data_IF_664768483978
#
_entry.id   IF_664768483978
#
_cell.length_a   1.000
_cell.length_b   1.000
_cell.length_c   1.000
_cell.angle_alpha   90.00
_cell.angle_beta   90.00
_cell.angle_gamma   90.00
#
_symmetry.space_group_name_H-M   'P 1'
#
loop_
_entity.id
_entity.type
_entity.pdbx_description
1 polymer ?
#
# COMPACT_ATOMS: atom_id res chain seq x y z
N UNK A 1 -12.61 -39.11 3.86
CA UNK A 1 -12.29 -40.64 4.33
C UNK A 1 -13.58 -41.35 5.57
N UNK A 2 -13.86 -42.43 4.96
CA UNK A 2 -15.19 -43.29 5.86
C UNK A 2 -15.44 -42.99 6.98
N UNK A 3 -15.74 -43.09 8.05
CA UNK A 3 -16.11 -43.00 9.41
C UNK A 3 -15.52 -44.08 10.28
N UNK A 4 -15.73 -45.25 9.30
CA UNK A 4 -15.29 -46.83 9.53
C UNK A 4 -13.55 -46.55 9.52
N UNK A 5 -13.15 -45.78 9.06
CA UNK A 5 -11.34 -45.99 8.45
C UNK A 5 -10.90 -44.47 8.82
N UNK A 6 -11.55 -43.91 9.71
CA UNK A 6 -10.59 -42.45 10.03
C UNK A 6 -9.81 -42.62 10.96
N UNK A 7 -8.59 -42.54 11.61
CA UNK A 7 -7.99 -42.29 12.98
C UNK A 7 -8.82 -42.25 14.31
N UNK A 8 -8.58 -42.22 14.94
CA UNK A 8 -8.91 -42.11 15.80
C UNK A 8 -9.13 -40.73 16.54
N UNK A 9 -7.88 -40.25 16.42
CA UNK A 9 -7.50 -38.93 16.92
C UNK A 9 -7.91 -38.23 15.91
N UNK A 10 -8.07 -37.95 14.20
CA UNK A 10 -8.78 -37.24 13.66
C UNK A 10 -10.58 -37.06 13.47
N UNK A 11 -10.91 -37.90 14.61
CA UNK A 11 -12.42 -37.89 14.53
C UNK A 11 -12.85 -37.09 15.74
N UNK A 12 -13.72 -36.25 15.80
CA UNK A 12 -14.73 -35.05 15.13
C UNK A 12 -13.95 -34.56 14.22
N UNK A 13 -13.73 -34.31 12.75
CA UNK A 13 -12.99 -33.28 11.91
C UNK A 13 -12.95 -32.23 12.65
N UNK A 14 -12.34 -30.88 12.36
CA UNK A 14 -12.06 -29.21 12.67
C UNK A 14 -13.07 -28.94 12.25
N UNK A 15 -12.97 -28.66 10.98
CA UNK A 15 -13.94 -27.85 10.19
C UNK A 15 -14.13 -28.58 8.46
N UNK A 16 -15.37 -28.96 8.02
CA UNK A 16 -15.68 -28.74 6.77
C UNK A 16 -16.59 -27.59 6.13
N UNK A 17 -15.90 -27.13 4.56
CA UNK A 17 -15.97 -26.13 3.98
C UNK A 17 -17.20 -26.98 2.54
N UNK A 18 -18.65 -26.51 2.35
CA UNK A 18 -18.64 -26.72 0.93
C UNK A 18 -20.06 -25.60 0.37
N UNK A 19 -20.35 -25.54 -0.49
CA UNK A 19 -21.41 -24.36 -1.30
C UNK A 19 -22.50 -25.01 -0.12
N UNK A 20 -23.16 -23.80 0.21
CA UNK A 20 -24.38 -24.36 1.32
C UNK A 20 -25.69 -25.04 0.28
N UNK A 21 -26.31 -23.91 -0.46
CA UNK A 21 -27.21 -24.14 -1.15
C UNK A 21 -27.38 -26.00 -1.52
N UNK A 22 -28.47 -26.30 -1.57
CA UNK A 22 -28.11 -28.02 -1.86
C UNK A 22 -27.19 -28.79 -0.81
N UNK A 23 -26.06 -28.22 -0.33
CA UNK A 23 -25.55 -29.35 0.43
C UNK A 23 -25.80 -29.70 1.91
N UNK A 24 -26.92 -28.46 2.51
CA UNK A 24 -27.41 -28.94 3.51
C UNK A 24 -27.97 -30.19 3.80
N UNK A 25 -29.03 -30.37 2.95
CA UNK A 25 -30.07 -32.05 2.85
C UNK A 25 -29.17 -33.16 2.44
N UNK A 26 -28.12 -32.62 1.75
CA UNK A 26 -27.34 -34.07 1.14
C UNK A 26 -25.90 -34.15 2.16
N UNK A 27 -25.09 -33.70 2.21
CA UNK A 27 -23.75 -33.94 2.49
C UNK A 27 -23.65 -33.78 3.86
N UNK A 28 -24.52 -32.87 4.50
CA UNK A 28 -24.22 -32.08 5.97
C UNK A 28 -25.23 -33.35 6.88
N UNK A 29 -26.24 -33.44 6.50
CA UNK A 29 -27.21 -34.07 6.68
C UNK A 29 -27.52 -35.57 6.96
N UNK A 30 -26.35 -36.28 6.04
CA UNK A 30 -25.74 -37.67 5.57
C UNK A 30 -24.64 -37.79 6.82
N UNK A 31 -23.77 -37.02 7.21
CA UNK A 31 -22.80 -36.89 7.97
C UNK A 31 -22.89 -36.79 9.24
N UNK A 32 -23.91 -36.16 9.74
CA UNK A 32 -24.84 -36.21 11.10
C UNK A 32 -24.97 -37.07 11.53
N UNK A 33 -26.37 -37.58 10.37
CA UNK A 33 -26.54 -39.52 10.65
C UNK A 33 -26.04 -40.31 10.83
N UNK A 34 -24.60 -40.29 10.01
CA UNK A 34 -23.94 -41.56 9.94
C UNK A 34 -23.15 -41.66 11.08
N UNK A 35 -22.92 -39.89 11.44
CA UNK A 35 -21.89 -39.91 12.63
C UNK A 35 -22.94 -40.25 14.05
N UNK A 36 -23.67 -40.15 14.10
CA UNK A 36 -24.86 -40.32 15.33
C UNK A 36 -24.96 -41.64 15.61
N UNK A 37 -25.40 -42.60 14.53
CA UNK A 37 -25.50 -44.09 14.33
C UNK A 37 -24.08 -44.71 14.77
N UNK A 38 -23.17 -44.42 14.23
CA UNK A 38 -21.91 -44.81 14.16
C UNK A 38 -20.79 -44.52 15.85
N UNK A 39 -20.84 -43.27 15.87
CA UNK A 39 -20.00 -43.04 16.58
C UNK A 39 -20.55 -41.81 17.89
N UNK A 40 -22.33 -41.71 17.96
CA UNK A 40 -22.79 -40.86 18.81
C UNK A 40 -21.95 -39.90 19.38
N UNK A 41 -21.91 -38.77 18.33
CA UNK A 41 -21.14 -37.56 18.91
C UNK A 41 -21.51 -36.56 17.39
N UNK A 42 -21.01 -35.52 17.16
CA UNK A 42 -20.82 -35.00 15.96
C UNK A 42 -20.10 -35.02 14.99
N UNK A 43 -20.04 -34.82 13.55
CA UNK A 43 -18.73 -35.34 12.60
C UNK A 43 -17.99 -34.52 12.50
N UNK A 44 -18.28 -33.55 12.91
CA UNK A 44 -17.29 -32.27 13.16
C UNK A 44 -17.78 -31.24 14.00
N UNK A 45 -16.42 -30.29 14.01
CA UNK A 45 -16.57 -29.26 15.24
C UNK A 45 -17.15 -28.34 14.57
N UNK A 46 -16.77 -27.63 13.54
CA UNK A 46 -17.01 -26.29 12.51
C UNK A 46 -17.75 -26.93 10.92
N UNK A 47 -18.55 -25.97 10.79
CA UNK A 47 -19.58 -26.01 9.10
C UNK A 47 -19.24 -24.71 8.87
N UNK A 48 -18.71 -24.66 7.97
CA UNK A 48 -18.68 -23.13 7.07
C UNK A 48 -19.26 -23.55 5.48
N UNK A 49 -20.49 -22.67 5.53
CA UNK A 49 -21.27 -23.31 3.95
C UNK A 49 -21.14 -21.41 3.08
N UNK A 50 -20.79 -21.78 2.11
CA UNK A 50 -20.65 -20.43 1.17
C UNK A 50 -21.58 -20.51 -0.07
N UNK A 51 -21.75 -19.11 -0.88
CA UNK A 51 -22.59 -19.01 -2.11
C UNK A 51 -22.33 -20.14 -3.21
N UNK A 52 -22.49 -19.49 -4.33
CA UNK A 52 -22.28 -19.51 -5.67
C UNK A 52 -21.59 -19.08 -6.44
N UNK A 53 -20.66 -19.61 -7.07
CA UNK A 53 -20.32 -18.49 -7.86
C UNK A 53 -20.85 -18.48 -9.38
N UNK A 54 -21.13 -16.52 -9.71
CA UNK A 54 -21.71 -16.20 -10.29
C UNK A 54 -21.26 -15.32 -11.69
N UNK A 55 -21.63 -15.35 -12.98
CA UNK A 55 -20.72 -13.99 -13.81
C UNK A 55 -20.58 -12.53 -12.73
N UNK A 56 -19.90 -12.07 -14.00
CA UNK A 56 -19.83 -10.04 -12.90
C UNK A 56 -21.44 -9.81 -13.03
N UNK A 57 -22.52 -9.94 -13.73
CA UNK A 57 -23.88 -9.52 -13.15
C UNK A 57 -24.68 -10.14 -12.60
N UNK A 58 -24.36 -11.81 -11.97
CA UNK A 58 -24.94 -12.20 -11.21
C UNK A 58 -25.78 -13.29 -11.71
N UNK A 59 -25.32 -13.60 -13.33
CA UNK A 59 -26.07 -14.37 -13.72
C UNK A 59 -25.51 -16.30 -13.79
N UNK A 60 -26.09 -17.31 -14.04
CA UNK A 60 -25.07 -18.53 -13.67
C UNK A 60 -24.36 -18.35 -14.95
N UNK A 61 -23.37 -19.15 -14.62
CA UNK A 61 -22.37 -19.57 -15.53
C UNK A 61 -22.57 -20.78 -16.81
N UNK A 62 -23.16 -20.63 -17.77
CA UNK A 62 -23.85 -21.36 -18.53
C UNK A 62 -22.89 -21.54 -20.33
N UNK A 63 -22.33 -22.58 -20.55
CA UNK A 63 -21.84 -22.39 -22.10
C UNK A 63 -22.28 -21.97 -23.01
N UNK A 64 -23.61 -22.35 -23.18
CA UNK A 64 -24.80 -21.37 -24.24
C UNK A 64 -25.20 -20.55 -24.45
N UNK A 65 -24.57 -19.89 -23.18
CA UNK A 65 -24.70 -18.38 -22.47
C UNK A 65 -23.71 -17.59 -23.23
N UNK A 66 -22.48 -18.09 -23.15
CA UNK A 66 -21.04 -17.83 -23.48
C UNK A 66 -20.49 -17.09 -22.42
N UNK A 67 -21.22 -17.44 -21.18
CA UNK A 67 -20.09 -16.42 -20.05
C UNK A 67 -19.67 -17.40 -19.07
N UNK A 68 -19.38 -18.97 -19.80
CA UNK A 68 -19.03 -19.40 -18.61
C UNK A 68 -17.25 -18.88 -18.79
N UNK A 69 -16.62 -19.19 -17.61
CA UNK A 69 -14.92 -19.45 -17.56
C UNK A 69 -14.95 -20.56 -17.07
N UNK A 70 -13.81 -21.11 -17.71
CA UNK A 70 -13.51 -22.34 -17.18
C UNK A 70 -12.06 -22.07 -16.41
N UNK A 71 -11.75 -22.96 -15.35
CA UNK A 71 -10.66 -22.83 -14.16
C UNK A 71 -9.41 -22.62 -14.99
N UNK A 72 -8.98 -23.56 -15.90
CA UNK A 72 -7.03 -22.98 -16.76
C UNK A 72 -7.43 -21.86 -17.36
N UNK A 73 -8.40 -21.35 -18.13
CA UNK A 73 -8.65 -20.26 -18.61
C UNK A 73 -8.62 -18.83 -17.84
N UNK A 74 -9.04 -19.00 -16.73
CA UNK A 74 -8.84 -17.88 -14.99
C UNK A 74 -7.61 -18.08 -14.85
N UNK A 75 -7.17 -19.29 -14.32
CA UNK A 75 -5.61 -19.53 -14.01
C UNK A 75 -4.62 -18.81 -14.69
N UNK A 76 -5.05 -18.64 -16.13
CA UNK A 76 -4.24 -18.60 -16.96
C UNK A 76 -4.22 -16.77 -17.16
N UNK A 77 -5.22 -16.30 -17.38
CA UNK A 77 -5.28 -15.45 -17.22
C UNK A 77 -5.34 -14.16 -16.25
N UNK A 78 -6.05 -14.45 -15.28
CA UNK A 78 -6.36 -13.79 -13.65
C UNK A 78 -4.73 -14.41 -13.02
N UNK A 79 -4.20 -15.18 -13.16
CA UNK A 79 -3.39 -15.77 -11.88
C UNK A 79 -4.37 -16.41 -10.68
N UNK A 80 -3.65 -17.29 -10.16
CA UNK A 80 -4.03 -17.94 -8.99
C UNK A 80 -4.63 -17.76 -7.83
N UNK A 81 -3.42 -16.34 -7.42
CA UNK A 81 -3.45 -15.09 -6.60
C UNK A 81 -4.71 -14.42 -6.26
N UNK A 82 -4.64 -13.73 -7.32
CA UNK A 82 -5.58 -12.90 -7.83
C UNK A 82 -6.99 -13.41 -7.25
N UNK A 83 -7.22 -14.51 -8.06
CA UNK A 83 -8.37 -14.97 -7.85
C UNK A 83 -9.03 -15.66 -6.23
N UNK A 84 -7.67 -16.18 -5.31
CA UNK A 84 -7.45 -16.44 -4.07
C UNK A 84 -7.86 -15.58 -3.09
N UNK A 85 -7.65 -14.02 -3.65
CA UNK A 85 -8.25 -12.63 -2.96
C UNK A 85 -9.31 -12.66 -3.13
N UNK A 86 -9.67 -12.65 -4.29
CA UNK A 86 -11.35 -12.46 -4.72
C UNK A 86 -12.23 -13.08 -3.98
N UNK A 87 -11.97 -14.78 -3.74
CA UNK A 87 -12.29 -15.72 -3.08
C UNK A 87 -12.29 -14.94 -1.23
N UNK A 88 -11.47 -14.32 -1.15
CA UNK A 88 -11.02 -14.07 0.02
C UNK A 88 -11.31 -13.14 0.78
N UNK A 89 -11.93 -12.16 -0.30
CA UNK A 89 -12.79 -10.64 -0.02
C UNK A 89 -14.48 -11.20 0.10
N UNK A 90 -14.40 -11.98 -0.52
CA UNK A 90 -15.99 -12.28 -0.68
C UNK A 90 -16.80 -12.49 0.93
N UNK A 91 -17.90 -12.22 0.20
CA UNK A 91 -18.85 -12.39 1.83
C UNK A 91 -19.28 -13.93 1.65
N UNK A 92 -18.91 -14.70 2.36
CA UNK A 92 -19.71 -16.59 2.16
C UNK A 92 -20.94 -16.40 1.95
N UNK A 93 -22.09 -15.79 2.46
CA UNK A 93 -23.61 -15.45 2.37
C UNK A 93 -23.75 -15.33 1.18
N UNK A 94 -23.16 -15.00 0.12
CA UNK A 94 -23.83 -13.71 -1.09
C UNK A 94 -22.70 -14.76 -1.81
N UNK A 95 -23.18 -14.77 -2.83
CA UNK A 95 -22.36 -15.75 -4.59
C UNK A 95 -21.81 -14.36 -5.24
N UNK A 96 -20.83 -15.06 -5.53
CA UNK A 96 -19.71 -14.53 -5.76
C UNK A 96 -19.94 -14.05 -7.25
N UNK A 97 -19.67 -13.28 -7.25
CA UNK A 97 -19.62 -12.51 -8.94
C UNK A 97 -17.84 -12.65 -8.97
N UNK A 98 -18.19 -13.29 -10.21
CA UNK A 98 -16.69 -13.57 -10.65
C UNK A 98 -16.49 -13.39 -12.33
N UNK A 99 -15.34 -12.75 -12.63
CA UNK A 99 -14.88 -12.54 -14.07
C UNK A 99 -13.47 -11.72 -14.30
N UNK A 100 -13.20 -11.28 -15.54
CA UNK A 100 -12.01 -10.91 -15.93
C UNK A 100 -12.23 -9.63 -15.88
N UNK A 101 -12.88 -8.26 -15.34
CA UNK A 101 -13.05 -7.40 -14.86
C UNK A 101 -13.00 -7.42 -13.76
N UNK A 102 -13.80 -8.07 -12.85
CA UNK A 102 -13.72 -7.86 -11.52
C UNK A 102 -12.24 -8.39 -10.78
N UNK A 103 -11.55 -9.22 -11.76
CA UNK A 103 -10.19 -9.62 -11.64
C UNK A 103 -9.48 -8.62 -11.64
N UNK A 104 -9.31 -7.95 -12.44
CA UNK A 104 -8.31 -6.96 -12.93
C UNK A 104 -8.47 -5.59 -12.16
N UNK A 105 -9.41 -5.40 -11.34
CA UNK A 105 -9.62 -4.84 -10.55
C UNK A 105 -8.65 -5.21 -9.02
N UNK A 106 -8.98 -6.42 -8.80
CA UNK A 106 -8.24 -7.01 -7.36
C UNK A 106 -6.94 -7.05 -7.82
N UNK A 107 -5.87 -7.47 -9.47
CA UNK A 107 -4.92 -7.35 -9.75
C UNK A 107 -4.33 -6.03 -9.12
N UNK A 108 -4.98 -4.85 -9.66
CA UNK A 108 -4.50 -3.78 -9.52
C UNK A 108 -4.12 -3.12 -8.12
N UNK A 109 -4.99 -4.03 -6.94
CA UNK A 109 -4.67 -3.46 -5.53
C UNK A 109 -3.56 -4.38 -5.39
N UNK A 110 -3.72 -5.78 -5.84
CA UNK A 110 -2.08 -6.55 -5.61
C UNK A 110 -0.91 -6.06 -5.89
N UNK A 111 -1.14 -5.44 -7.32
CA UNK A 111 0.06 -4.77 -7.99
C UNK A 111 1.05 -3.22 -6.96
N UNK A 112 -0.65 -3.00 -6.02
CA UNK A 112 0.04 -2.05 -5.23
C UNK A 112 1.01 -2.43 -3.74
N UNK A 113 0.22 -3.35 -3.36
CA UNK A 113 1.97 -4.71 -2.76
C UNK A 113 3.16 -4.87 -3.73
N UNK A 114 2.88 -5.15 -4.42
CA UNK A 114 4.17 -5.39 -5.63
C UNK A 114 5.14 -4.06 -5.72
N UNK A 115 4.20 -2.85 -6.14
CA UNK A 115 5.00 -1.77 -6.19
C UNK A 115 5.54 -1.34 -5.09
N UNK A 116 5.19 -1.65 -3.68
CA UNK A 116 5.75 -1.67 -2.41
C UNK A 116 7.22 -2.18 -2.41
N UNK A 117 7.13 -3.44 -2.67
CA UNK A 117 8.17 -4.63 -2.49
C UNK A 117 9.02 -4.28 -3.98
N UNK A 118 9.12 -3.93 -5.06
CA UNK A 118 9.69 -3.04 -6.26
C UNK A 118 10.04 -1.64 -5.15
N UNK A 119 9.73 -1.20 -4.79
CA UNK A 119 10.24 0.30 -4.19
C UNK A 119 11.31 0.02 -3.15
N UNK A 120 11.04 -1.12 -2.58
CA UNK A 120 11.94 -1.75 -1.19
C UNK A 120 13.49 -2.16 -2.30
N UNK A 121 12.96 -3.27 -3.32
CA UNK A 121 13.87 -4.20 -4.21
C UNK A 121 15.26 -2.77 -5.06
N UNK A 122 14.57 -2.02 -5.19
CA UNK A 122 15.12 -0.54 -6.18
C UNK A 122 15.86 0.12 -5.38
N UNK A 123 15.60 0.87 -3.76
CA UNK A 123 16.26 1.74 -3.35
C UNK A 123 16.61 1.52 -2.63
N UNK A 124 16.58 0.13 -1.63
CA UNK A 124 17.19 -0.20 -0.18
C UNK A 124 18.20 -1.29 -0.41
N UNK A 125 17.70 -2.57 -1.56
CA UNK A 125 18.41 -3.88 -1.36
C UNK A 125 19.63 -3.48 -2.06
N UNK A 126 19.95 -2.67 -3.09
CA UNK A 126 20.93 -2.36 -3.25
C UNK A 126 22.10 -1.57 -2.68
N UNK A 127 21.65 -0.39 -1.80
CA UNK A 127 22.74 0.24 -0.96
C UNK A 127 23.15 -0.25 0.39
N UNK A 128 22.49 -1.72 0.27
CA UNK A 128 22.98 -2.26 1.49
C UNK A 128 23.60 -3.85 1.25
N UNK A 129 24.48 -3.93 0.90
CA UNK A 129 25.26 -5.46 0.76
C UNK A 129 25.48 -6.30 1.58
N UNK A 130 24.65 -5.86 2.82
CA UNK A 130 24.76 -6.86 3.93
C UNK A 130 23.95 -7.19 4.78
N UNK A 131 23.07 -8.16 4.71
CA UNK A 131 22.47 -8.92 5.58
C UNK A 131 21.34 -7.81 6.67
N UNK A 132 20.16 -7.60 6.28
CA UNK A 132 19.46 -7.04 6.93
C UNK A 132 19.07 -7.72 8.02
N UNK A 133 19.05 -7.94 9.04
CA UNK A 133 18.63 -8.83 9.78
C UNK A 133 17.62 -8.32 10.52
N UNK A 134 16.28 -9.06 10.78
CA UNK A 134 15.35 -8.48 12.04
C UNK A 134 16.18 -8.45 13.13
N UNK A 135 16.42 -7.05 13.62
CA UNK A 135 17.31 -6.91 15.07
C UNK A 135 15.72 -6.40 15.59
N UNK A 136 15.29 -7.47 16.90
CA UNK A 136 14.42 -6.81 17.75
C UNK A 136 15.04 -5.61 18.56
N UNK A 137 14.90 -4.42 17.79
CA UNK A 137 14.71 -3.49 18.68
C UNK A 137 13.78 -3.16 19.86
N UNK A 138 14.03 -3.01 20.75
CA UNK A 138 13.31 -3.33 22.15
C UNK A 138 12.92 -1.17 22.22
N UNK A 139 13.15 -0.65 21.47
CA UNK A 139 13.21 0.79 21.31
C UNK A 139 11.73 1.20 20.68
N UNK A 140 11.27 1.90 20.96
CA UNK A 140 10.00 2.92 20.04
C UNK A 140 10.96 3.51 18.94
N UNK A 141 11.16 3.26 17.60
CA UNK A 141 11.57 4.11 16.64
C UNK A 141 11.46 5.61 17.20
N UNK A 142 12.72 6.77 15.80
CA UNK A 142 12.77 7.86 16.76
C UNK A 142 11.60 8.72 15.88
N UNK A 143 11.34 8.15 14.41
CA UNK A 143 10.55 9.02 13.74
C UNK A 143 9.01 8.66 14.01
N UNK A 144 8.42 9.65 13.76
CA UNK A 144 7.09 9.92 14.17
C UNK A 144 6.20 8.38 13.56
N UNK A 145 6.53 8.64 11.70
CA UNK A 145 5.67 7.67 10.87
C UNK A 145 6.30 6.37 10.96
N UNK A 146 7.82 6.07 11.31
CA UNK A 146 7.95 4.61 11.62
C UNK A 146 7.80 3.97 12.91
N UNK A 147 7.05 4.65 13.79
CA UNK A 147 6.19 4.52 15.39
C UNK A 147 4.81 4.21 15.35
N UNK A 148 4.24 5.22 14.05
CA UNK A 148 2.90 5.12 13.96
C UNK A 148 2.50 4.09 12.89
N UNK A 149 3.41 4.25 12.19
CA UNK A 149 3.04 2.08 11.25
C UNK A 149 3.42 1.61 11.95
N UNK A 150 4.39 1.51 12.87
CA UNK A 150 4.62 0.25 14.11
C UNK A 150 3.07 -0.19 14.42
N UNK A 151 2.71 0.91 15.37
CA UNK A 151 1.34 0.65 16.06
C UNK A 151 0.10 0.22 15.16
N UNK A 152 0.17 0.72 13.87
CA UNK A 152 -0.68 0.16 12.50
C UNK A 152 -1.06 -1.00 12.48
N UNK A 153 0.56 -1.53 12.01
CA UNK A 153 0.34 -2.47 11.96
C UNK A 153 0.62 -3.73 13.04
N UNK A 154 1.02 -3.37 14.36
CA UNK A 154 0.56 -4.31 15.54
C UNK A 154 -0.72 -4.56 15.52
N UNK A 155 -1.62 -3.13 15.25
CA UNK A 155 -3.32 -3.32 15.22
C UNK A 155 -3.97 -4.32 14.20
N UNK A 156 -3.30 -4.11 13.04
CA UNK A 156 -3.49 -4.83 12.13
C UNK A 156 -3.45 -5.80 12.15
N UNK A 157 -2.08 -7.17 13.23
CA UNK A 157 -2.05 -8.18 13.20
C UNK A 157 -3.59 -8.38 14.19
N UNK A 158 -3.54 -7.84 15.15
CA UNK A 158 -4.62 -8.39 16.44
C UNK A 158 -6.17 -8.31 15.63
N UNK A 159 -6.45 -7.54 14.58
CA UNK A 159 -7.15 -7.62 14.11
C UNK A 159 -7.59 -8.68 13.25
N UNK A 160 -6.64 -9.25 12.22
CA UNK A 160 -6.35 -10.18 11.27
C UNK A 160 -6.05 -11.18 12.07
N UNK A 161 -5.55 -11.74 13.28
CA UNK A 161 -5.60 -12.56 14.00
C UNK A 161 -7.23 -12.98 14.61
N UNK A 162 -7.53 -12.00 15.18
CA UNK A 162 -8.98 -12.63 15.32
C UNK A 162 -9.96 -13.00 14.76
N UNK A 163 -10.07 -12.11 13.47
CA UNK A 163 -11.19 -12.79 12.06
C UNK A 163 -10.67 -13.74 11.97
N UNK A 164 -9.14 -14.40 11.73
CA UNK A 164 -9.18 -15.68 10.84
C UNK A 164 -9.41 -17.13 12.02
N UNK A 165 -9.49 -16.56 13.55
CA UNK A 165 -9.87 -17.48 14.58
C UNK A 165 -11.65 -17.53 14.63
N UNK A 166 -12.02 -16.58 14.21
CA UNK A 166 -13.06 -16.29 14.12
C UNK A 166 -14.12 -17.24 12.42
N UNK A 167 -12.90 -17.82 11.71
CA UNK A 167 -13.26 -18.11 9.90
C UNK A 167 -13.74 -16.65 9.55
N UNK A 168 -13.96 -15.38 9.71
CA UNK A 168 -14.04 -14.37 9.04
C UNK A 168 -12.85 -13.56 8.16
N UNK A 169 -12.97 -14.66 7.42
CA UNK A 169 -11.31 -14.14 5.88
C UNK A 169 -11.54 -13.24 5.56
N UNK A 170 -13.06 -12.83 5.00
CA UNK A 170 -13.29 -11.58 4.55
C UNK A 170 -13.08 -10.33 5.25
N UNK A 171 -12.82 -10.13 6.32
CA UNK A 171 -12.49 -8.73 7.56
C UNK A 171 -11.32 -9.18 7.35
N UNK A 172 -10.14 -9.80 7.45
CA UNK A 172 -9.01 -10.38 7.36
C UNK A 172 -8.46 -9.87 6.05
N UNK A 173 -9.28 -10.35 4.96
CA UNK A 173 -8.54 -9.75 3.93
C UNK A 173 -8.46 -8.17 3.52
N UNK A 174 -9.77 -7.41 4.16
CA UNK A 174 -10.13 -6.10 3.69
C UNK A 174 -9.11 -5.29 4.66
N UNK A 175 -8.69 -6.13 5.84
CA UNK A 175 -8.02 -4.95 6.51
C UNK A 175 -7.08 -4.82 6.04
N UNK A 176 -6.08 -5.56 5.45
CA UNK A 176 -4.87 -6.51 4.89
C UNK A 176 -4.79 -5.25 4.00
N UNK A 177 -5.85 -5.32 2.76
CA UNK A 177 -6.01 -4.70 1.85
C UNK A 177 -5.57 -3.18 2.08
N UNK A 178 -6.60 -2.81 3.05
CA UNK A 178 -6.99 -0.89 3.40
C UNK A 178 -5.43 -0.81 4.17
N UNK A 179 -4.66 -1.77 5.01
CA UNK A 179 -3.37 -1.47 5.36
C UNK A 179 -2.31 -1.22 4.08
N UNK A 180 -2.28 -1.86 3.45
CA UNK A 180 -0.75 -1.98 2.65
C UNK A 180 -1.41 -0.81 1.54
N UNK A 181 -2.29 -0.44 1.29
CA UNK A 181 -2.64 0.58 0.00
C UNK A 181 -2.54 1.93 0.97
N UNK A 182 -3.55 1.73 1.91
CA UNK A 182 -3.97 3.23 2.60
C UNK A 182 -2.66 3.64 3.63
N UNK A 183 -2.41 3.13 4.39
CA UNK A 183 -1.36 3.01 5.62
C UNK A 183 0.31 2.82 5.08
N UNK A 184 0.42 1.95 4.23
CA UNK A 184 1.85 1.55 3.74
C UNK A 184 2.45 2.45 2.50
N UNK A 185 1.46 2.16 1.53
CA UNK A 185 1.71 2.98 -0.02
C UNK A 185 1.34 4.21 0.02
N UNK A 186 0.20 4.93 0.57
CA UNK A 186 -0.05 6.34 0.06
C UNK A 186 0.15 6.93 1.45
N UNK A 187 0.65 6.50 2.51
CA UNK A 187 1.14 7.22 3.58
C UNK A 187 2.75 6.69 3.96
N UNK A 188 2.82 5.57 4.44
CA UNK A 188 4.32 5.57 5.13
C UNK A 188 5.29 5.70 4.02
N UNK A 189 5.19 4.81 2.88
CA UNK A 189 6.36 4.59 1.89
C UNK A 189 6.51 6.16 1.15
N UNK A 190 5.40 6.68 0.85
CA UNK A 190 5.37 7.99 0.18
C UNK A 190 6.25 9.01 0.67
N UNK A 191 5.57 8.97 1.86
CA UNK A 191 6.30 10.03 3.10
C UNK A 191 7.61 9.98 3.35
N UNK A 192 8.39 8.50 3.46
CA UNK A 192 9.78 8.25 3.99
C UNK A 192 10.52 8.04 2.84
N UNK A 193 9.79 8.66 1.27
CA UNK A 193 10.76 7.99 0.13
C UNK A 193 12.33 9.24 0.36
N UNK A 194 12.46 10.11 0.80
CA UNK A 194 13.85 10.88 0.72
C UNK A 194 14.50 10.42 2.29
N UNK A 195 13.77 9.55 3.39
CA UNK A 195 14.67 8.93 3.96
C UNK A 195 14.92 7.47 3.74
N UNK A 196 14.56 7.18 2.66
CA UNK A 196 15.63 5.66 1.62
C UNK A 196 16.36 6.29 0.97
N UNK A 197 16.64 7.63 0.64
CA UNK A 197 17.82 8.01 -0.49
C UNK A 197 18.98 8.13 -0.31
N UNK A 198 19.34 8.61 1.44
CA UNK A 198 20.57 9.27 2.12
C UNK A 198 20.87 8.05 2.44
N UNK A 199 22.26 8.11 2.48
CA UNK A 199 23.76 7.39 3.77
C UNK A 199 23.64 8.05 4.77
N UNK A 200 22.43 8.72 5.52
CA UNK A 200 22.34 9.00 7.04
C UNK A 200 22.26 7.88 8.00
N UNK A 201 22.67 7.97 9.09
CA UNK A 201 22.05 6.95 10.64
C UNK A 201 20.52 6.88 10.59
N UNK A 202 19.91 7.75 10.55
CA UNK A 202 18.29 8.05 10.63
C UNK A 202 17.98 7.19 9.14
N UNK A 203 18.35 7.11 8.38
CA UNK A 203 18.01 6.28 6.89
C UNK A 203 18.15 4.27 7.48
N UNK A 204 19.01 3.71 8.57
CA UNK A 204 18.96 2.78 8.69
C UNK A 204 17.73 2.28 9.35
N UNK A 205 17.46 3.04 10.52
CA UNK A 205 16.10 2.85 11.22
C UNK A 205 15.13 2.64 10.44
N UNK A 206 14.87 3.48 9.28
CA UNK A 206 13.77 3.18 8.70
C UNK A 206 13.92 1.95 7.55
N UNK A 207 14.82 1.64 6.95
CA UNK A 207 14.88 0.88 6.58
C UNK A 207 15.15 -0.30 6.81
N UNK A 208 15.11 -0.35 8.50
CA UNK A 208 14.62 -1.72 9.05
C UNK A 208 13.98 -1.51 9.61
N UNK A 209 12.96 -1.35 9.38
CA UNK A 209 11.51 -1.22 10.04
C UNK A 209 10.88 -1.27 8.85
N UNK A 210 10.90 -0.93 7.72
CA UNK A 210 10.17 -1.22 6.06
C UNK A 210 10.74 -2.75 5.62
N UNK A 211 11.90 -3.36 6.13
CA UNK A 211 12.01 -4.33 5.74
C UNK A 211 11.61 -5.45 6.71
N UNK A 212 11.40 -4.89 8.25
CA UNK A 212 10.46 -5.66 8.98
C UNK A 212 9.07 -5.69 8.48
N UNK A 213 8.65 -4.36 7.99
CA UNK A 213 7.13 -4.24 7.91
C UNK A 213 6.50 -5.60 7.00
N UNK A 214 7.47 -5.04 5.79
CA UNK A 214 7.49 -5.88 4.51
C UNK A 214 7.45 -7.41 5.10
N UNK A 215 8.18 -8.26 5.21
CA UNK A 215 8.08 -9.59 6.03
C UNK A 215 7.55 -10.31 6.85
N UNK A 216 6.53 -9.25 7.62
CA UNK A 216 5.62 -9.51 8.40
C UNK A 216 4.10 -9.62 7.96
N UNK A 217 4.32 -8.51 6.76
CA UNK A 217 2.97 -8.41 5.75
C UNK A 217 3.09 -9.42 5.00
N UNK A 218 4.23 -9.99 4.45
CA UNK A 218 4.56 -11.20 3.27
C UNK A 218 3.88 -12.34 4.41
N UNK A 219 4.01 -12.68 5.44
CA UNK A 219 3.99 -14.05 6.21
C UNK A 219 1.99 -13.50 6.74
N UNK A 220 1.36 -12.70 6.76
CA UNK A 220 0.17 -12.97 7.02
C UNK A 220 -0.48 -12.48 5.50
N UNK A 221 -0.02 -12.19 4.22
CA UNK A 221 -0.56 -12.11 2.93
C UNK A 221 -0.47 -13.72 2.63
N UNK A 222 0.49 -14.26 2.79
CA UNK A 222 1.02 -15.50 2.26
C UNK A 222 -0.22 -16.76 2.30
N UNK A 223 -1.16 -16.44 3.36
CA UNK A 223 -2.20 -17.40 3.80
C UNK A 223 -3.15 -17.22 2.37
N UNK A 224 -3.49 -16.48 1.60
CA UNK A 224 -4.19 -16.30 0.78
C UNK A 224 -3.23 -15.98 -0.65
N UNK A 225 -2.57 -15.51 -0.49
CA UNK A 225 -1.59 -15.05 -1.78
C UNK A 225 -0.23 -16.27 -1.98
N UNK A 226 -0.70 -17.63 -1.63
CA UNK A 226 0.87 -18.34 -1.13
C UNK A 226 2.00 -17.76 -2.48
N UNK A 227 1.88 -17.79 -3.63
CA UNK A 227 2.86 -17.76 -5.03
C UNK A 227 3.25 -16.42 -4.80
N UNK A 228 2.45 -15.49 -4.59
CA UNK A 228 3.26 -13.96 -4.74
C UNK A 228 3.72 -13.62 -3.52
N UNK A 229 3.34 -13.88 -2.63
CA UNK A 229 3.84 -14.09 -1.40
C UNK A 229 5.57 -14.24 -1.30
N UNK A 230 5.71 -15.81 -1.74
CA UNK A 230 6.78 -16.81 -1.52
C UNK A 230 7.90 -16.17 -2.91
N UNK A 231 7.34 -15.49 -4.10
CA UNK A 231 8.21 -14.98 -4.97
C UNK A 231 9.32 -13.99 -4.62
N UNK A 232 8.04 -12.74 -3.68
CA UNK A 232 8.93 -11.50 -2.90
C UNK A 232 9.99 -12.04 -2.00
N UNK A 233 9.22 -13.19 -0.71
CA UNK A 233 10.02 -13.44 -0.13
C UNK A 233 11.65 -14.18 -0.48
N UNK A 234 11.25 -14.73 -1.33
CA UNK A 234 12.36 -15.65 -1.96
C UNK A 234 13.50 -14.77 -1.95
N UNK A 235 13.32 -13.21 -2.74
CA UNK A 235 14.51 -11.84 -2.46
C UNK A 235 14.39 -11.38 -1.23
N UNK A 236 13.90 -11.33 -0.63
CA UNK A 236 13.96 -10.90 1.06
C UNK A 236 14.88 -11.34 1.26
N UNK A 237 14.51 -12.84 1.29
CA UNK A 237 15.42 -13.69 2.59
C UNK A 237 16.62 -13.67 2.94
N UNK A 238 17.67 -14.08 3.75
CA UNK A 238 18.99 -14.16 4.30
C UNK A 238 18.96 -15.88 4.34
N UNK A 239 20.40 -16.28 4.07
CA UNK A 239 20.49 -17.61 4.25
C UNK A 239 20.20 -18.33 5.77
N UNK A 240 19.72 -17.26 6.95
CA UNK A 240 19.60 -17.62 8.42
C UNK A 240 18.20 -17.72 8.21
N UNK A 241 17.46 -17.32 7.02
CA UNK A 241 15.64 -17.34 7.64
C UNK A 241 15.52 -18.87 6.82
N UNK A 242 13.99 -19.25 7.24
CA UNK A 242 13.65 -20.55 6.72
C UNK A 242 13.56 -20.12 5.06
N UNK A 243 13.80 -21.57 4.85
CA UNK A 243 13.68 -22.05 3.24
C UNK A 243 12.28 -21.26 2.48
N UNK A 244 11.13 -20.96 2.98
CA UNK A 244 10.17 -20.65 2.59
C UNK A 244 8.93 -19.75 3.36
N UNK A 245 8.69 -18.81 3.32
CA UNK A 245 7.58 -17.78 3.79
C UNK A 245 6.47 -19.15 4.62
N UNK A 246 5.79 -19.97 3.97
CA UNK A 246 5.30 -20.77 4.60
C UNK A 246 5.43 -21.87 5.67
N UNK A 247 6.85 -21.55 6.06
CA UNK A 247 7.40 -22.46 7.42
C UNK A 247 7.65 -21.51 8.81
N UNK A 248 7.53 -20.14 8.44
CA UNK A 248 7.51 -19.56 9.43
C UNK A 248 6.08 -19.84 10.66
N UNK A 249 6.21 -19.33 11.98
CA UNK A 249 5.08 -19.18 12.89
C UNK A 249 4.51 -18.16 12.77
N UNK A 250 2.74 -18.29 13.06
CA UNK A 250 2.09 -16.55 12.44
C UNK A 250 2.95 -15.75 13.74
N UNK A 251 3.14 -14.50 12.69
CA UNK A 251 3.61 -13.47 13.57
C UNK A 251 2.64 -12.75 14.48
N UNK A 252 3.24 -12.51 15.75
CA UNK A 252 2.53 -12.02 16.93
C UNK A 252 3.01 -10.23 17.15
N UNK A 253 1.89 -9.80 17.68
CA UNK A 253 1.10 -8.40 17.54
C UNK A 253 2.69 -8.02 19.11
N UNK A 254 3.22 -7.37 19.00
CA UNK A 254 3.51 -6.43 20.18
C UNK A 254 3.38 -5.69 20.97
N UNK A 255 2.22 -5.32 21.39
CA UNK A 255 1.60 -4.28 21.87
C UNK A 255 2.33 -3.10 22.69
N UNK A 256 3.46 -3.19 23.20
CA UNK A 256 4.27 -1.96 23.50
C UNK A 256 4.48 -0.97 21.95
N UNK A 257 4.44 -1.76 20.84
CA UNK A 257 4.72 -0.90 19.58
C UNK A 257 3.10 0.03 19.61
N UNK A 258 1.87 -0.28 20.15
CA UNK A 258 1.07 0.11 19.78
C UNK A 258 0.44 1.47 20.32
N UNK A 259 0.65 2.65 19.99
CA UNK A 259 0.29 3.68 20.75
C UNK A 259 -0.98 4.07 20.23
N UNK A 260 -2.02 4.54 20.65
CA UNK A 260 -3.52 4.71 19.95
C UNK A 260 -4.18 6.48 20.26
N UNK A 261 -3.29 7.13 20.91
CA UNK A 261 -2.82 8.48 20.79
C UNK A 261 -2.17 9.16 19.29
N UNK A 262 -1.45 8.71 19.42
CA UNK A 262 -0.54 8.63 17.67
C UNK A 262 -1.63 8.31 16.70
N UNK A 263 -2.33 7.22 16.50
CA UNK A 263 -3.06 6.58 15.87
C UNK A 263 -4.26 7.73 15.64
N UNK A 264 -4.98 8.20 16.67
CA UNK A 264 -5.93 8.62 16.52
C UNK A 264 -5.53 10.40 15.67
N UNK A 265 -4.13 10.72 16.58
CA UNK A 265 -3.55 12.25 16.22
C UNK A 265 -3.14 12.08 14.57
N UNK A 266 -2.76 11.08 14.31
CA UNK A 266 -2.06 11.06 12.79
C UNK A 266 -3.36 10.48 11.61
N UNK A 267 -4.54 10.36 12.47
CA UNK A 267 -5.76 10.21 11.61
C UNK A 267 -6.70 11.75 11.31
N UNK A 268 -6.34 11.83 12.52
CA UNK A 268 -6.72 14.02 11.97
C UNK A 268 -6.11 14.78 11.19
N UNK A 269 -4.81 14.28 11.33
CA UNK A 269 -3.67 14.84 10.29
C UNK A 269 -4.03 14.73 9.11
N UNK A 270 -4.15 13.78 9.12
CA UNK A 270 -4.76 12.86 7.63
C UNK A 270 -5.90 13.21 6.92
N UNK A 271 -7.23 13.77 7.96
CA UNK A 271 -8.40 14.23 7.72
C UNK A 271 -8.20 15.70 7.17
N UNK A 272 -7.36 16.38 7.80
CA UNK A 272 -6.83 17.58 7.48
C UNK A 272 -6.38 18.45 6.45
N UNK A 273 -5.29 17.25 5.81
CA UNK A 273 -4.45 16.76 4.66
C UNK A 273 -5.65 16.75 3.51
N UNK A 274 -6.95 16.15 3.79
CA UNK A 274 -7.92 15.60 2.94
C UNK A 274 -8.23 16.95 2.23
N UNK A 275 -9.04 17.46 3.82
CA UNK A 275 -9.61 18.69 3.63
C UNK A 275 -9.04 20.34 2.30
N UNK A 276 -7.55 19.98 3.10
CA UNK A 276 -7.19 20.80 2.25
C UNK A 276 -6.27 20.75 1.01
N UNK A 277 -5.91 19.70 0.68
CA UNK A 277 -6.18 19.02 -0.19
C UNK A 277 -7.43 19.31 -1.60
N UNK A 278 -8.61 19.16 -0.85
CA UNK A 278 -9.83 19.31 -1.79
C UNK A 278 -10.61 20.66 -2.51
N UNK A 279 -9.81 21.19 -0.91
CA UNK A 279 -9.99 22.85 -1.06
C UNK A 279 -9.30 23.14 -2.39
N UNK A 280 -7.73 22.92 -2.39
CA UNK A 280 -6.94 23.03 -3.46
C UNK A 280 -7.53 22.75 -4.85
N UNK A 281 -8.09 21.65 -4.81
CA UNK A 281 -9.07 20.55 -6.02
C UNK A 281 -9.78 21.64 -6.76
N UNK A 282 -11.06 21.97 -5.32
CA UNK A 282 -12.26 23.20 -6.11
C UNK A 282 -11.42 24.19 -6.56
N UNK A 283 -10.33 25.10 -6.05
CA UNK A 283 -9.83 26.25 -6.77
C UNK A 283 -8.96 25.79 -7.66
N UNK A 284 -8.68 24.62 -8.28
CA UNK A 284 -7.68 24.18 -9.63
C UNK A 284 -6.14 24.66 -9.31
N UNK A 285 -5.96 24.40 -8.07
CA UNK A 285 -4.18 25.03 -7.53
C UNK A 285 -3.56 23.59 -6.91
N UNK A 286 -2.60 23.13 -8.30
CA UNK A 286 -2.33 22.04 -7.96
C UNK A 286 -1.38 21.96 -6.59
N UNK A 287 -0.60 20.76 -6.14
CA UNK A 287 -0.61 20.89 -4.82
C UNK A 287 1.41 21.29 -4.89
N UNK A 288 1.69 20.97 -5.79
CA UNK A 288 2.89 21.50 -6.65
C UNK A 288 3.70 23.02 -6.19
N UNK A 289 2.33 23.40 -6.14
CA UNK A 289 2.86 25.08 -6.18
C UNK A 289 2.19 25.47 -4.64
N UNK A 290 3.28 25.68 -4.27
CA UNK A 290 3.16 26.41 -2.69
C UNK A 290 2.50 27.22 -2.33
N UNK A 291 1.51 27.42 -1.09
CA UNK A 291 0.79 28.53 -0.75
C UNK A 291 1.67 28.98 1.23
N UNK A 292 1.03 30.03 0.96
CA UNK A 292 1.33 31.03 2.23
C UNK A 292 0.87 30.13 3.43
N UNK A 293 0.04 29.95 3.58
CA UNK A 293 -0.53 29.41 4.53
C UNK A 293 -1.87 28.26 5.01
N UNK A 294 -2.02 28.03 5.72
CA UNK A 294 -3.34 27.12 6.17
C UNK A 294 -3.80 27.45 7.35
N UNK A 295 -4.25 27.44 7.41
CA UNK A 295 -5.81 27.62 9.23
C UNK A 295 -6.32 26.40 9.40
N UNK A 296 -6.16 26.03 10.66
CA UNK A 296 -6.77 24.96 10.99
C UNK A 296 -7.37 25.04 12.54
N UNK A 297 -8.39 24.70 12.33
CA UNK A 297 -9.88 25.12 13.54
C UNK A 297 -9.37 24.21 15.13
N UNK A 298 -8.49 23.56 14.91
CA UNK A 298 -8.37 22.44 15.95
C UNK A 298 -6.80 23.18 16.58
N UNK A 299 -6.85 23.36 18.14
CA UNK A 299 -6.08 23.62 18.89
C UNK A 299 -5.31 22.50 19.06
N UNK A 300 -5.86 21.14 19.98
CA UNK A 300 -5.21 20.28 20.33
C UNK A 300 -4.48 19.81 19.47
N UNK A 301 -4.16 19.42 18.20
CA UNK A 301 -3.36 19.12 16.67
C UNK A 301 -1.94 20.53 17.10
N UNK A 302 -2.25 21.80 17.39
CA UNK A 302 -1.84 23.13 17.05
C UNK A 302 -0.36 22.54 18.37
N UNK A 303 -0.58 21.61 19.27
CA UNK A 303 0.77 21.33 20.30
C UNK A 303 1.49 20.35 19.65
N UNK A 304 1.42 19.68 18.83
CA UNK A 304 1.89 18.43 18.29
C UNK A 304 3.10 18.99 17.06
N UNK A 305 4.01 19.43 17.03
CA UNK A 305 4.79 19.90 16.22
C UNK A 305 5.57 18.94 14.81
N UNK A 306 5.86 17.63 15.03
CA UNK A 306 5.97 17.03 14.58
C UNK A 306 4.63 16.31 13.54
N UNK A 307 3.74 16.13 13.94
CA UNK A 307 1.80 16.49 13.22
C UNK A 307 2.18 17.44 12.20
N UNK A 308 2.29 18.89 12.59
CA UNK A 308 1.88 19.82 12.01
C UNK A 308 3.03 20.08 10.68
N UNK A 309 4.43 19.57 11.42
CA UNK A 309 5.24 19.30 9.61
C UNK A 309 5.03 18.51 8.93
N UNK A 310 4.36 17.31 9.16
CA UNK A 310 4.02 16.62 8.16
C UNK A 310 2.71 17.03 7.53
N UNK A 311 2.09 17.86 7.85
CA UNK A 311 0.87 18.42 7.42
C UNK A 311 1.21 19.56 6.20
N UNK A 312 1.82 20.48 6.65
CA UNK A 312 2.46 21.59 6.12
C UNK A 312 3.21 21.22 4.72
N UNK A 313 4.08 20.27 4.89
CA UNK A 313 4.81 19.55 3.90
C UNK A 313 3.71 19.14 2.76
N UNK A 314 2.86 17.94 3.52
CA UNK A 314 1.90 17.35 2.76
C UNK A 314 0.82 18.36 1.73
N UNK A 315 0.23 19.64 2.39
CA UNK A 315 -0.15 20.12 2.03
C UNK A 315 0.40 21.61 1.00
N UNK A 316 1.87 21.22 1.49
CA UNK A 316 2.32 22.58 0.69
C UNK A 316 2.34 23.51 0.98
N UNK A 317 2.66 24.43 2.12
CA UNK A 317 2.45 25.19 2.45
C UNK A 317 3.58 25.81 3.20
N UNK A 318 3.62 27.20 3.59
CA UNK A 318 5.13 28.01 4.17
C UNK A 318 4.83 28.09 5.72
N UNK A 319 3.24 28.00 6.24
CA UNK A 319 2.92 28.66 7.82
C UNK A 319 1.65 27.50 7.82
N UNK A 320 1.36 27.21 9.33
CA UNK A 320 0.29 26.42 9.95
C UNK A 320 -0.69 27.59 10.84
N UNK A 321 -1.31 27.86 10.80
CA UNK A 321 -2.34 28.98 11.82
C UNK A 321 -3.05 27.74 12.60
N UNK A 322 -3.23 27.70 13.91
CA UNK A 322 -4.11 26.94 14.55
C UNK A 322 -4.63 27.80 15.39
N UNK A 323 -6.58 27.75 15.43
CA UNK A 323 -7.28 28.23 16.53
C UNK A 323 -8.76 28.23 16.08
N UNK A 324 -9.23 28.40 17.32
CA UNK A 324 -10.85 27.88 17.61
C UNK A 324 -11.87 29.10 16.82
N UNK A 325 -11.18 30.37 16.49
CA UNK A 325 -11.81 31.40 16.07
C UNK A 325 -11.92 31.47 14.04
N UNK A 326 -11.26 30.17 13.76
CA UNK A 326 -11.05 29.99 12.39
C UNK A 326 -12.75 29.34 11.78
N UNK A 327 -13.41 29.53 10.78
CA UNK A 327 -15.25 29.89 10.43
C UNK A 327 -14.97 28.35 9.57
N UNK A 328 -13.86 27.65 9.23
CA UNK A 328 -14.10 26.31 8.54
C UNK A 328 -13.02 25.40 9.30
N UNK A 329 -13.18 24.11 9.22
CA UNK A 329 -12.00 23.52 9.43
C UNK A 329 -10.77 23.16 9.45
N UNK A 330 -10.79 23.59 7.87
CA UNK A 330 -9.65 24.42 6.93
C UNK A 330 -9.44 25.40 6.48
N UNK A 331 -8.65 26.32 6.27
CA UNK A 331 -8.83 27.65 4.72
C UNK A 331 -7.62 27.88 4.68
N UNK A 332 -7.39 27.68 3.19
CA UNK A 332 -6.12 28.03 2.46
C UNK A 332 -6.28 29.04 1.95
N UNK A 333 -5.02 29.87 2.02
CA UNK A 333 -4.46 31.01 1.43
C UNK A 333 -3.94 30.95 -0.03
N UNK A 334 -4.79 31.52 -0.85
CA UNK A 334 -4.85 31.22 -2.21
C UNK A 334 -3.63 32.50 -2.86
N UNK A 335 -3.18 33.68 -2.25
CA UNK A 335 -2.71 34.69 -2.62
C UNK A 335 -1.13 34.19 -3.25
N UNK A 336 -0.29 34.22 -4.16
CA UNK A 336 0.70 33.87 -4.47
C UNK A 336 1.21 35.16 -5.01
N UNK A 337 2.24 34.75 -3.60
CA UNK A 337 3.51 35.94 -3.98
C UNK A 337 4.83 35.64 -5.15
N UNK A 338 5.35 36.24 -6.02
CA UNK A 338 6.01 35.89 -7.01
C UNK A 338 7.26 35.16 -6.54
N UNK A 339 7.75 34.84 -5.39
CA UNK A 339 8.58 33.95 -4.85
C UNK A 339 7.70 32.54 -5.19
N UNK A 340 6.39 32.29 -4.34
CA UNK A 340 6.00 31.26 -3.89
C UNK A 340 5.77 30.58 -5.62
N UNK A 341 5.42 31.90 -6.57
CA UNK A 341 4.98 31.36 -7.99
C UNK A 341 6.20 30.54 -8.50
N UNK A 342 7.50 31.19 -8.69
CA UNK A 342 8.76 30.82 -8.89
C UNK A 342 9.14 29.48 -8.22
N UNK A 343 8.89 29.51 -6.86
CA UNK A 343 9.04 27.95 -6.54
C UNK A 343 7.85 27.26 -7.03
N UNK A 344 6.93 27.39 -7.02
CA UNK A 344 6.35 26.62 -7.94
C UNK A 344 6.16 26.26 -9.38
N UNK A 345 6.81 27.16 -10.12
CA UNK A 345 7.68 26.48 -11.59
C UNK A 345 9.02 25.64 -11.40
N UNK A 346 9.61 25.83 -10.61
CA UNK A 346 11.08 24.97 -10.59
C UNK A 346 10.42 23.59 -9.81
N UNK A 347 9.22 23.56 -8.64
CA UNK A 347 8.69 22.21 -8.73
C UNK A 347 8.09 21.60 -9.96
N UNK A 348 7.12 22.37 -10.59
CA UNK A 348 7.16 21.46 -11.90
C UNK A 348 8.56 20.95 -12.81
N UNK A 349 9.31 21.96 -12.98
CA UNK A 349 9.83 21.92 -13.91
C UNK A 349 10.49 20.12 -13.28
N UNK A 350 11.35 20.23 -11.75
CA UNK A 350 11.68 18.75 -11.26
C UNK A 350 10.48 17.54 -12.17
N UNK A 351 9.20 17.89 -11.87
CA UNK A 351 8.39 16.44 -12.64
C UNK A 351 8.26 16.94 -13.66
N UNK A 352 8.73 17.48 -14.39
CA UNK A 352 8.92 17.34 -16.15
C UNK A 352 10.06 16.19 -16.10
N UNK A 353 11.12 17.07 -15.86
CA UNK A 353 12.61 16.08 -15.74
C UNK A 353 12.23 14.68 -15.11
N UNK A 354 11.68 14.53 -14.27
CA UNK A 354 11.76 12.92 -13.72
C UNK A 354 10.92 12.63 -14.31
N UNK A 355 9.52 12.82 -15.52
CA UNK A 355 8.87 12.57 -16.41
C UNK A 355 9.75 11.80 -17.57
N UNK A 356 10.56 12.42 -18.27
CA UNK A 356 11.45 12.71 -19.29
C UNK A 356 12.48 11.15 -19.04
N UNK A 357 13.12 11.45 -17.24
CA UNK A 357 13.62 9.96 -17.06
C UNK A 357 12.93 9.26 -17.09
N UNK A 358 11.58 8.81 -17.07
CA UNK A 358 11.38 7.53 -16.94
C UNK A 358 10.36 7.08 -17.99
N UNK A 359 10.56 8.16 -18.93
CA UNK A 359 10.29 7.90 -20.51
C UNK A 359 11.43 7.18 -21.31
N UNK A 360 13.08 7.74 -21.14
CA UNK A 360 14.12 7.45 -21.07
C UNK A 360 14.47 6.16 -20.74
N UNK A 361 14.01 5.57 -19.96
CA UNK A 361 14.64 4.66 -19.28
C UNK A 361 15.10 4.66 -18.20
N UNK A 362 15.87 5.80 -17.29
CA UNK A 362 16.50 6.34 -16.58
C UNK A 362 15.92 6.50 -15.31
N UNK A 363 16.58 6.13 -14.20
CA UNK A 363 16.23 5.83 -12.61
C UNK A 363 16.60 7.48 -11.83
N UNK A 364 16.29 7.50 -10.97
CA UNK A 364 16.27 9.16 -9.89
C UNK A 364 17.68 9.03 -9.61
N UNK A 365 18.48 7.64 -9.37
CA UNK A 365 19.99 7.60 -8.79
C UNK A 365 21.01 7.88 -10.28
N UNK A 366 20.66 8.00 -11.56
CA UNK A 366 20.74 8.37 -12.58
C UNK A 366 21.49 9.68 -12.84
N UNK A 367 22.64 10.35 -12.82
CA UNK A 367 23.51 11.33 -13.02
C UNK A 367 23.10 12.04 -14.41
N UNK A 368 22.79 13.19 -14.61
CA UNK A 368 22.45 13.54 -15.77
C UNK A 368 23.05 14.75 -15.80
N UNK A 369 22.60 15.43 -17.78
CA UNK A 369 22.61 16.56 -17.65
C UNK A 369 21.68 17.21 -18.31
N UNK A 370 21.61 18.58 -17.94
CA UNK A 370 20.11 19.32 -18.41
C UNK A 370 20.19 20.24 -19.45
N UNK A 371 19.14 19.84 -20.67
CA UNK A 371 18.93 21.26 -21.49
C UNK A 371 18.19 21.67 -21.71
N UNK A 372 17.84 23.18 -22.34
CA UNK A 372 16.66 23.84 -22.14
C UNK A 372 16.84 24.93 -22.79
N UNK A 373 15.55 25.33 -23.28
CA UNK A 373 15.49 26.76 -23.97
C UNK A 373 15.11 28.04 -23.21
N UNK A 374 15.65 27.45 -21.57
CA UNK A 374 14.52 29.00 -21.07
C UNK A 374 15.71 28.61 -19.85
N UNK A 375 16.33 29.79 -18.78
CA UNK A 375 16.78 29.98 -17.29
C UNK A 375 16.17 29.84 -16.71
N UNK A 376 16.33 28.89 -15.27
CA UNK A 376 15.41 29.15 -14.31
C UNK A 376 16.10 30.02 -13.56
N UNK A 377 15.04 30.57 -13.26
CA UNK A 377 14.79 31.88 -12.32
C UNK A 377 14.90 31.52 -10.63
N UNK A 378 16.23 32.20 -10.44
CA UNK A 378 16.27 32.10 -8.98
C UNK A 378 16.73 30.91 -8.14
N UNK A 379 16.87 29.45 -8.86
CA UNK A 379 17.53 28.15 -7.75
C UNK A 379 17.93 27.85 -8.55
N UNK A 380 19.09 27.32 -9.19
CA UNK A 380 19.30 26.72 -10.67
C UNK A 380 20.17 25.76 -9.87
N UNK A 381 20.85 25.74 -8.63
CA UNK A 381 21.65 24.93 -7.84
C UNK A 381 20.65 23.98 -7.03
N UNK A 382 19.68 24.27 -6.57
CA UNK A 382 18.64 23.35 -5.36
C UNK A 382 17.51 22.57 -6.96
N UNK A 383 17.95 23.39 -7.93
CA UNK A 383 16.99 22.32 -9.08
C UNK A 383 18.00 21.00 -9.41
N UNK A 384 19.09 21.24 -9.61
CA UNK A 384 20.17 20.51 -9.94
C UNK A 384 20.77 19.34 -9.33
N UNK A 385 20.42 20.10 -7.61
CA UNK A 385 20.60 19.10 -6.23
C UNK A 385 19.15 18.01 -6.39
N UNK A 386 18.04 18.52 -6.27
CA UNK A 386 16.69 17.66 -6.62
C UNK A 386 17.00 16.73 -7.28
N UNK A 387 17.14 16.92 -8.77
CA UNK A 387 17.21 15.76 -9.83
C UNK A 387 18.96 15.47 -9.86
N UNK A 388 19.62 14.99 -9.21
CA UNK A 388 20.81 14.81 -9.39
C UNK A 388 21.55 14.99 -11.12
N UNK A 389 21.63 16.73 -11.56
CA UNK A 389 21.97 16.96 -12.61
C UNK A 389 23.61 17.41 -12.63
N UNK A 390 24.47 17.17 -13.39
CA UNK A 390 25.72 17.54 -13.34
C UNK A 390 26.20 18.92 -13.99
N UNK A 391 25.40 19.02 -15.02
CA UNK A 391 25.10 20.52 -15.36
C UNK A 391 23.68 20.81 -15.98
N UNK A 392 23.58 22.18 -16.33
CA UNK A 392 22.13 22.91 -16.61
C UNK A 392 22.74 23.55 -17.88
N UNK A 393 22.38 23.25 -18.91
CA UNK A 393 23.09 24.41 -20.16
C UNK A 393 22.04 24.70 -20.81
N UNK A 394 21.62 26.32 -21.11
CA UNK A 394 20.42 27.09 -21.96
C UNK A 394 21.28 27.12 -22.80
N UNK A 395 20.37 26.51 -24.11
CA UNK A 395 20.64 26.81 -25.61
C UNK A 395 19.35 27.66 -26.28
N UNK A 396 19.56 28.58 -27.37
CA UNK A 396 18.63 28.78 -28.01
C UNK A 396 17.72 28.01 -28.88
N UNK A 397 17.84 27.00 -29.19
CA UNK A 397 16.99 25.48 -30.02
C UNK A 397 17.75 24.57 -29.57
N UNK A 398 16.69 23.35 -28.98
CA UNK A 398 16.58 22.24 -28.49
C UNK A 398 16.52 20.96 -29.30
N UNK A 399 17.52 20.21 -30.08
CA UNK A 399 17.16 19.23 -31.15
C UNK A 399 16.95 18.26 -30.12
N UNK A 400 16.07 17.40 -30.56
CA UNK A 400 14.83 16.34 -29.94
C UNK A 400 14.44 16.80 -28.44
N UNK A 401 14.48 17.82 -28.33
CA UNK A 401 13.48 18.21 -27.00
C UNK A 401 12.43 17.68 -26.36
N UNK A 402 11.81 17.07 -24.94
CA UNK A 402 10.44 17.40 -24.90
C UNK A 402 10.01 18.43 -24.08
N UNK A 403 9.06 18.74 -24.83
CA UNK A 403 7.71 19.82 -24.63
C UNK A 403 7.23 19.35 -23.37
N UNK A 404 7.40 20.77 -22.74
CA UNK A 404 6.99 20.87 -21.07
C UNK A 404 6.39 22.25 -20.86
N UNK A 405 5.25 22.14 -20.11
CA UNK A 405 4.53 23.52 -19.88
C UNK A 405 4.78 23.80 -18.21
N UNK A 406 5.57 24.87 -18.01
CA UNK A 406 5.55 25.69 -17.15
C UNK A 406 4.82 27.27 -17.04
N UNK A 407 3.89 27.32 -15.71
CA UNK A 407 2.92 28.82 -15.48
C UNK A 407 2.53 28.88 -17.26
N UNK A 408 1.42 27.53 -18.05
CA UNK A 408 1.01 28.40 -19.04
C UNK A 408 1.85 28.30 -20.08
N UNK A 409 3.26 28.67 -20.18
CA UNK A 409 3.69 28.56 -20.96
C UNK A 409 4.90 27.02 -21.77
N UNK A 410 5.17 27.11 -23.20
CA UNK A 410 5.77 25.90 -23.28
C UNK A 410 7.53 26.63 -23.52
N UNK A 411 7.79 25.20 -22.87
CA UNK A 411 9.41 25.32 -23.13
C UNK A 411 9.87 23.55 -23.67
N UNK A 412 11.34 23.75 -24.20
CA UNK A 412 12.08 22.29 -24.76
C UNK A 412 13.11 22.11 -23.49
N UNK A 413 12.98 20.62 -23.08
CA UNK A 413 13.91 19.66 -22.34
C UNK A 413 14.70 18.80 -22.75
N UNK A 414 15.81 18.79 -22.54
CA UNK A 414 16.47 17.86 -22.64
C UNK A 414 17.10 17.06 -22.20
N UNK A 415 17.68 15.65 -21.61
CA UNK A 415 17.68 15.42 -20.29
C UNK A 415 18.79 14.51 -21.17
N UNK A 416 20.10 13.82 -20.84
CA UNK A 416 20.98 12.89 -21.31
C UNK A 416 21.91 12.24 -19.72
N UNK A 417 21.71 11.30 -19.64
CA UNK A 417 22.76 10.61 -18.71
C UNK A 417 24.32 11.26 -18.78
N UNK A 418 25.19 11.61 -18.15
CA UNK A 418 26.50 12.15 -17.79
C UNK A 418 27.26 10.59 -17.69
#
# INVERSE_FOLDING_TARGET
>A
MPFSTIEKNWFPADFICESFPGQFKNWFYSLIVMSAVLKATNPVKTVFGYGFVKDEKGEEMHKSKGNAIWFDDAVEKIGADVMRWMYAKQNPVCDLKFGYGAAEETKRKLLTLYNIYSFFEIYIAQTQNSKLKTQNHNSKPKNILDEWILSRFNNLLIKVTKNLNEYNIMAATIAIEYFFIDDLSLWYVRRSRDRFRREEENNKEAIEVFYRLLLDLLKITGLITPFFSEEMYQRLRSDDMPKSIHLFNWPKADKKLIDAELEKEMAEARKIVALALAERADKGVKVRQPLRELRIRDKELGNEKKLLELIKDEVNVKNIVCGAKIEKEVELDFEISEELKREGDRRELVRNINKIRKETGLTPIDLIIIESDFEVIGAKENLMKEVKAKDYIVKSEIKNGTEVTISGKKYFVKITKS
#
